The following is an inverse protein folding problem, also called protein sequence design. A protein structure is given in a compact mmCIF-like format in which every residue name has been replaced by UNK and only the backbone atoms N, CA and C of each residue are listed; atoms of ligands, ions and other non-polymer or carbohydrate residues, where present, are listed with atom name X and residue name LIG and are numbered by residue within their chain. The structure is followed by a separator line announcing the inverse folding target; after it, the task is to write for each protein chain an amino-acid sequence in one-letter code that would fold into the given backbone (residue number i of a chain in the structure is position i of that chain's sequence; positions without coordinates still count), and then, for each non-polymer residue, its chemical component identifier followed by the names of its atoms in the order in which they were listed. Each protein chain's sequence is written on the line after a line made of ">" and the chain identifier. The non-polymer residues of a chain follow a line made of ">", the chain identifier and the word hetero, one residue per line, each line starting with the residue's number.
data_IF_406890127761
#
_entry.id   IF_406890127761
#
_cell.length_a   1.000
_cell.length_b   1.000
_cell.length_c   1.000
_cell.angle_alpha   90.00
_cell.angle_beta   90.00
_cell.angle_gamma   90.00
#
_symmetry.space_group_name_H-M   'P 1'
#
loop_
_entity.id
_entity.type
_entity.pdbx_description
1 polymer ?
#
# COMPACT_ATOMS: atom_id res chain seq x y z
N UNK A 1 13.16 -36.65 -13.83
CA UNK A 1 12.99 -36.61 -12.43
C UNK A 1 14.17 -35.52 -11.79
N UNK A 2 13.80 -34.40 -12.21
CA UNK A 2 14.77 -32.97 -11.77
C UNK A 2 14.57 -33.04 -10.60
N UNK A 3 15.86 -33.43 -9.87
CA UNK A 3 15.68 -32.94 -7.89
C UNK A 3 15.89 -31.38 -7.93
N UNK A 4 14.65 -30.85 -7.68
CA UNK A 4 14.65 -29.49 -7.60
C UNK A 4 15.34 -29.67 -6.21
N UNK A 5 16.26 -28.80 -6.05
CA UNK A 5 17.00 -28.37 -4.39
C UNK A 5 15.54 -27.80 -4.51
N UNK A 6 15.23 -27.55 -3.20
CA UNK A 6 14.70 -26.15 -2.62
C UNK A 6 15.23 -25.58 -1.53
N UNK A 7 16.00 -24.69 -1.92
CA UNK A 7 17.01 -23.72 -0.89
C UNK A 7 16.39 -23.66 0.48
N UNK A 8 17.32 -24.11 1.48
CA UNK A 8 16.57 -24.45 2.79
C UNK A 8 16.57 -22.71 3.28
N UNK A 9 15.68 -22.51 3.42
CA UNK A 9 15.13 -20.94 4.38
C UNK A 9 15.87 -20.98 5.57
N UNK A 10 16.69 -21.93 6.23
CA UNK A 10 17.70 -22.05 7.43
C UNK A 10 19.11 -21.52 7.18
N UNK A 11 19.16 -21.46 5.53
CA UNK A 11 20.81 -20.76 5.28
C UNK A 11 20.41 -19.38 4.87
N UNK A 12 18.99 -19.04 3.77
CA UNK A 12 18.94 -17.83 2.43
C UNK A 12 18.15 -16.98 3.71
N UNK A 13 17.67 -17.56 4.52
CA UNK A 13 16.53 -16.43 5.18
C UNK A 13 17.69 -15.23 5.86
N UNK A 14 18.23 -16.17 7.21
CA UNK A 14 19.38 -15.26 8.13
C UNK A 14 20.74 -14.74 7.20
N UNK A 15 20.83 -15.17 6.19
CA UNK A 15 22.06 -14.55 5.46
C UNK A 15 21.73 -13.43 3.94
N UNK A 16 20.52 -13.52 3.92
CA UNK A 16 19.93 -12.05 3.38
C UNK A 16 19.58 -11.08 4.23
N UNK A 17 19.20 -11.73 5.34
CA UNK A 17 18.55 -10.33 6.60
C UNK A 17 20.30 -9.75 7.14
N UNK A 18 21.05 -11.10 7.83
CA UNK A 18 22.32 -10.40 8.47
C UNK A 18 22.95 -9.89 7.20
N UNK A 19 23.37 -9.61 6.21
CA UNK A 19 23.93 -9.05 5.44
C UNK A 19 23.50 -7.91 4.92
N UNK A 20 22.16 -7.95 4.55
CA UNK A 20 21.27 -6.39 4.77
C UNK A 20 21.40 -5.71 5.70
N UNK A 21 21.57 -6.02 6.64
CA UNK A 21 21.63 -5.27 8.07
C UNK A 21 22.79 -4.96 8.71
N UNK A 22 24.06 -6.03 7.97
CA UNK A 22 25.42 -5.18 8.21
C UNK A 22 25.34 -4.12 6.88
N UNK A 23 24.77 -4.22 5.91
CA UNK A 23 24.93 -3.41 4.98
C UNK A 23 24.25 -1.78 5.27
N UNK A 24 22.66 -2.11 5.95
CA UNK A 24 22.18 -0.70 6.28
C UNK A 24 23.20 0.20 7.72
N UNK A 25 23.43 -0.97 8.76
CA UNK A 25 23.99 -0.20 9.89
C UNK A 25 25.89 0.48 9.29
N UNK A 26 26.13 -0.24 8.42
CA UNK A 26 27.21 0.85 7.68
C UNK A 26 27.22 1.96 7.43
N UNK A 27 25.75 1.86 6.32
CA UNK A 27 25.53 3.08 5.70
C UNK A 27 25.07 4.54 6.78
N UNK A 28 24.39 3.67 8.05
CA UNK A 28 23.58 4.32 8.92
C UNK A 28 25.05 5.45 9.84
N UNK A 29 25.80 5.02 9.68
CA UNK A 29 26.84 4.63 11.01
C UNK A 29 27.51 6.24 9.87
N UNK A 30 27.88 5.57 8.69
CA UNK A 30 28.30 6.35 7.57
C UNK A 30 28.07 7.77 7.44
N UNK A 31 26.69 7.93 6.98
CA UNK A 31 25.91 8.67 6.18
C UNK A 31 25.04 9.11 6.71
N UNK A 32 24.12 8.85 7.61
CA UNK A 32 23.23 9.06 8.27
C UNK A 32 23.56 9.86 9.90
N UNK A 33 22.56 10.81 10.26
CA UNK A 33 22.64 11.64 11.51
C UNK A 33 21.19 12.53 12.14
N UNK A 34 21.05 12.50 13.17
CA UNK A 34 19.87 13.12 13.38
C UNK A 34 20.05 14.83 13.28
N UNK A 35 18.86 15.45 13.21
CA UNK A 35 18.85 16.64 12.66
C UNK A 35 19.86 17.54 13.87
N UNK A 36 19.43 18.92 13.59
CA UNK A 36 20.15 19.84 15.31
C UNK A 36 19.75 19.93 15.83
N UNK A 37 17.84 19.38 15.90
CA UNK A 37 16.85 19.16 17.32
C UNK A 37 17.16 18.17 18.36
N UNK A 38 17.38 16.80 18.01
CA UNK A 38 16.98 15.63 18.49
C UNK A 38 18.84 15.02 18.88
N UNK A 39 19.98 16.42 18.62
CA UNK A 39 21.14 16.04 19.01
C UNK A 39 21.26 16.52 20.32
N UNK A 40 21.73 15.76 21.84
CA UNK A 40 21.98 16.16 22.81
C UNK A 40 23.18 17.14 23.17
N UNK A 41 23.72 17.64 21.97
CA UNK A 41 25.45 18.42 22.19
C UNK A 41 24.22 19.72 21.91
N UNK A 42 23.37 20.54 21.96
CA UNK A 42 22.93 21.64 22.22
C UNK A 42 21.71 22.16 23.22
N UNK A 43 21.86 20.95 24.07
CA UNK A 43 20.91 21.21 25.13
C UNK A 43 21.28 22.11 26.11
N UNK A 44 22.44 22.97 25.85
CA UNK A 44 23.04 23.85 26.49
C UNK A 44 22.96 25.45 26.81
N UNK A 45 21.98 25.44 25.81
CA UNK A 45 21.31 27.28 25.32
C UNK A 45 19.52 27.20 25.25
N UNK A 46 19.22 26.88 26.16
CA UNK A 46 17.62 26.76 25.35
C UNK A 46 17.07 27.21 26.88
N UNK A 47 16.98 28.74 26.01
CA UNK A 47 15.63 29.47 26.72
C UNK A 47 14.55 30.27 25.50
N UNK A 48 14.64 29.57 24.36
CA UNK A 48 13.39 29.41 23.63
C UNK A 48 12.29 28.22 23.55
N UNK A 49 11.25 28.66 23.60
CA UNK A 49 10.13 27.61 23.62
C UNK A 49 10.27 27.08 22.06
N UNK A 50 11.18 25.38 22.56
CA UNK A 50 11.23 24.49 21.29
C UNK A 50 10.43 23.67 21.59
N UNK A 51 9.19 23.67 20.78
CA UNK A 51 8.59 22.38 20.16
C UNK A 51 7.40 22.82 20.22
N UNK A 52 6.47 23.05 19.11
CA UNK A 52 5.71 22.73 18.14
C UNK A 52 5.13 21.48 18.14
N UNK A 53 6.15 21.43 16.65
CA UNK A 53 6.25 20.18 15.38
C UNK A 53 6.06 18.94 15.93
N UNK A 54 6.98 18.58 17.16
CA UNK A 54 7.07 17.54 17.96
C UNK A 54 5.49 16.84 18.14
N UNK A 55 4.66 17.99 19.01
CA UNK A 55 3.66 17.31 20.18
C UNK A 55 2.60 17.63 18.77
N UNK A 56 2.80 18.27 17.55
CA UNK A 56 2.01 17.89 16.05
C UNK A 56 1.75 16.61 15.58
N UNK A 57 3.18 16.03 15.77
CA UNK A 57 3.52 15.24 14.44
C UNK A 57 3.81 13.67 15.27
N UNK A 58 3.74 13.86 16.51
CA UNK A 58 3.92 12.57 16.98
C UNK A 58 2.65 11.70 17.43
N UNK A 59 1.29 12.63 17.68
CA UNK A 59 0.02 11.92 17.05
C UNK A 59 -0.42 10.85 15.73
N UNK A 60 0.56 11.74 14.80
CA UNK A 60 -0.03 11.23 13.48
C UNK A 60 0.72 9.80 12.78
N UNK A 61 2.28 10.02 13.43
CA UNK A 61 3.47 9.13 13.44
C UNK A 61 2.60 7.97 14.09
N UNK A 62 2.14 7.93 15.20
CA UNK A 62 1.92 6.91 16.39
C UNK A 62 0.40 6.01 15.40
N UNK A 63 -0.25 6.68 14.57
CA UNK A 63 -2.11 6.40 14.27
C UNK A 63 -1.74 5.72 12.75
N UNK A 64 -0.67 6.21 11.95
CA UNK A 64 0.10 5.53 10.65
C UNK A 64 1.11 3.97 11.39
N UNK A 65 1.92 4.14 12.42
CA UNK A 65 2.30 2.83 12.97
C UNK A 65 1.43 2.18 13.26
N UNK A 66 0.53 2.75 13.93
CA UNK A 66 -1.01 1.29 14.41
C UNK A 66 -1.58 0.76 12.70
N UNK A 67 -1.69 1.64 11.74
CA UNK A 67 -2.26 1.08 10.75
C UNK A 67 -0.99 0.35 10.27
N UNK A 68 -0.16 0.64 10.11
CA UNK A 68 0.40 -0.74 9.28
C UNK A 68 1.35 -1.65 10.11
N UNK A 69 1.52 -1.40 11.23
CA UNK A 69 2.02 -2.59 11.76
C UNK A 69 1.18 -3.90 12.82
N UNK A 70 -0.28 -2.97 13.14
CA UNK A 70 -0.95 -3.43 13.82
C UNK A 70 -2.59 -3.87 13.12
N UNK A 71 -3.22 -2.69 12.13
CA UNK A 71 -4.29 -2.48 10.99
C UNK A 71 -3.84 -3.56 10.40
N UNK A 72 -2.70 -3.51 8.94
CA UNK A 72 -2.45 -4.74 7.97
C UNK A 72 -1.90 -5.58 8.55
N UNK A 73 -1.84 -5.80 9.49
CA UNK A 73 -0.82 -6.66 10.32
C UNK A 73 -2.30 -8.04 10.70
N UNK A 74 -3.11 -7.23 11.10
CA UNK A 74 -4.10 -8.28 11.90
C UNK A 74 -5.29 -8.40 10.18
N UNK A 75 -5.52 -7.29 9.50
CA UNK A 75 -6.09 -7.39 8.27
C UNK A 75 -5.85 -8.76 7.60
N UNK A 76 -4.31 -8.78 7.02
CA UNK A 76 -4.10 -10.00 6.65
C UNK A 76 -3.91 -11.60 7.34
N UNK A 77 -4.48 -11.18 8.79
CA UNK A 77 -5.05 -13.19 9.59
C UNK A 77 -6.08 -13.46 8.45
N UNK A 78 -6.81 -12.68 8.00
CA UNK A 78 -8.11 -13.61 7.73
C UNK A 78 -7.79 -15.00 6.79
N UNK A 79 -6.84 -15.63 6.70
CA UNK A 79 -6.34 -16.97 6.14
C UNK A 79 -6.13 -17.54 7.36
N UNK A 80 -7.24 -18.51 7.44
CA UNK A 80 -7.25 -19.84 8.63
C UNK A 80 -5.89 -20.44 8.68
N UNK A 81 -4.79 -20.55 7.95
CA UNK A 81 -3.50 -21.57 7.81
C UNK A 81 -2.43 -20.14 7.38
N UNK A 82 -2.38 -19.10 7.58
CA UNK A 82 -1.84 -18.46 7.36
C UNK A 82 -1.60 -16.83 8.20
N UNK A 83 -2.21 -17.19 9.03
CA UNK A 83 -2.74 -15.95 10.32
C UNK A 83 -1.09 -15.49 10.82
N UNK A 84 -0.13 -16.51 11.21
CA UNK A 84 1.29 -15.60 11.83
C UNK A 84 1.93 -15.55 10.49
N UNK A 85 2.14 -15.96 9.51
CA UNK A 85 2.48 -15.49 8.16
C UNK A 85 2.03 -14.53 7.91
N UNK A 86 0.69 -13.78 7.72
CA UNK A 86 0.21 -12.84 7.53
C UNK A 86 0.60 -11.35 8.62
N UNK A 87 0.77 -11.57 9.93
CA UNK A 87 1.56 -10.47 10.37
C UNK A 87 2.82 -10.26 10.47
N UNK A 88 3.19 -11.58 11.03
CA UNK A 88 4.92 -11.40 11.07
C UNK A 88 5.45 -10.97 9.65
N UNK A 89 5.12 -11.49 8.25
CA UNK A 89 6.07 -11.12 7.48
C UNK A 89 5.52 -9.67 7.11
N UNK A 90 4.33 -8.92 7.26
CA UNK A 90 3.98 -7.36 7.32
C UNK A 90 4.76 -6.76 7.92
N UNK A 91 5.27 -7.32 9.71
CA UNK A 91 5.68 -6.64 10.42
C UNK A 91 7.37 -6.62 9.75
N UNK A 92 7.94 -7.59 8.98
CA UNK A 92 9.28 -7.63 8.30
C UNK A 92 9.34 -6.86 7.45
N UNK A 93 8.40 -6.89 6.69
CA UNK A 93 8.40 -6.27 5.31
C UNK A 93 8.07 -4.24 5.75
N UNK A 94 7.25 -4.05 6.71
CA UNK A 94 7.36 -2.99 6.95
C UNK A 94 8.99 -2.41 7.75
N UNK A 95 9.35 -3.31 8.23
CA UNK A 95 10.96 -2.58 9.00
C UNK A 95 12.00 -2.70 7.97
N UNK A 96 12.14 -3.41 6.86
CA UNK A 96 12.73 -3.63 6.10
C UNK A 96 12.40 -2.34 5.54
N UNK A 97 11.34 -2.00 4.69
CA UNK A 97 11.14 -1.12 4.23
C UNK A 97 10.99 0.19 4.54
N UNK A 98 11.10 0.50 6.04
CA UNK A 98 11.31 1.52 6.62
C UNK A 98 13.12 2.16 6.33
N UNK A 99 13.58 1.28 7.44
CA UNK A 99 14.97 1.59 7.13
C UNK A 99 15.53 1.64 5.55
N UNK A 100 15.08 0.96 4.69
CA UNK A 100 15.68 1.40 3.25
C UNK A 100 15.23 2.45 2.81
N UNK A 101 13.70 2.75 3.06
CA UNK A 101 13.53 4.37 2.50
C UNK A 101 13.75 5.77 3.08
N UNK A 102 14.32 5.53 4.37
CA UNK A 102 15.16 6.61 4.86
C UNK A 102 16.90 6.77 4.10
N UNK A 103 17.05 5.56 3.55
CA UNK A 103 18.48 5.46 3.06
C UNK A 103 17.67 6.34 1.46
N UNK A 104 17.10 5.88 0.54
CA UNK A 104 16.93 6.02 -0.54
C UNK A 104 16.11 7.41 -0.58
N UNK A 105 15.17 7.81 -0.05
CA UNK A 105 14.63 9.22 -0.01
C UNK A 105 15.53 9.82 1.14
N UNK A 106 16.51 9.86 1.60
CA UNK A 106 17.42 10.73 2.51
C UNK A 106 18.46 10.55 1.28
N UNK A 107 19.01 10.09 0.39
CA UNK A 107 19.50 10.31 -0.63
C UNK A 107 19.09 11.01 -1.58
N UNK A 108 17.83 11.06 -2.15
CA UNK A 108 17.36 11.84 -3.07
C UNK A 108 16.76 13.68 -2.66
N UNK A 109 16.53 13.45 -1.30
CA UNK A 109 16.00 14.54 -1.11
C UNK A 109 16.50 15.29 -0.12
N UNK A 110 17.44 14.77 0.70
CA UNK A 110 18.00 15.22 2.47
C UNK A 110 19.81 14.99 2.40
N UNK A 111 20.37 14.89 0.86
CA UNK A 111 21.50 14.81 1.53
C UNK A 111 22.18 15.92 1.22
N UNK A 112 22.70 16.58 2.26
CA UNK A 112 23.68 17.47 2.27
C UNK A 112 25.14 17.33 2.90
N UNK A 113 26.03 18.05 2.49
CA UNK A 113 27.54 18.06 3.02
C UNK A 113 28.05 16.68 3.74
N UNK A 114 27.68 15.69 2.67
CA UNK A 114 27.86 14.27 2.92
C UNK A 114 26.94 13.20 4.03
N UNK A 115 25.98 14.04 4.33
CA UNK A 115 24.92 13.11 5.52
C UNK A 115 23.59 13.59 4.81
N UNK A 116 23.06 12.33 5.56
CA UNK A 116 21.21 12.17 5.13
C UNK A 116 20.77 13.06 7.07
N UNK A 117 20.41 13.54 7.24
CA UNK A 117 19.78 14.00 8.11
C UNK A 117 18.40 13.13 8.39
N UNK A 118 17.78 12.96 9.53
CA UNK A 118 16.81 12.40 9.84
C UNK A 118 16.10 13.06 10.71
N UNK A 119 14.60 13.36 11.32
CA UNK A 119 14.15 13.69 11.76
C UNK A 119 12.33 13.38 11.40
N UNK A 120 11.21 13.01 12.51
CA UNK A 120 9.89 12.65 12.72
C UNK A 120 9.58 12.85 11.46
N UNK A 121 9.61 13.65 10.42
CA UNK A 121 8.69 13.69 8.93
C UNK A 121 9.75 12.65 8.76
N UNK A 122 11.18 12.55 8.23
CA UNK A 122 11.83 11.40 7.29
C UNK A 122 11.19 10.33 7.40
N UNK A 123 10.95 9.86 9.03
CA UNK A 123 10.48 8.41 9.10
C UNK A 123 9.19 8.29 8.74
N UNK A 124 8.26 9.34 8.94
CA UNK A 124 6.57 8.96 8.89
C UNK A 124 6.75 8.56 7.00
N UNK A 125 7.50 9.45 6.28
CA UNK A 125 7.78 9.42 4.75
C UNK A 125 8.03 8.12 4.35
N UNK A 126 8.93 7.39 5.08
CA UNK A 126 9.53 6.24 4.95
C UNK A 126 8.48 4.91 5.43
N UNK A 127 7.86 5.36 6.57
CA UNK A 127 6.43 4.49 6.59
C UNK A 127 5.61 4.55 5.41
N UNK A 128 5.03 5.53 4.54
CA UNK A 128 4.81 5.56 3.83
C UNK A 128 5.06 4.76 2.31
N UNK A 129 6.42 5.06 2.10
CA UNK A 129 7.36 3.80 1.24
C UNK A 129 7.33 2.56 1.85
N UNK A 130 7.31 2.04 3.33
CA UNK A 130 6.76 0.66 3.92
C UNK A 130 5.15 0.12 3.49
N UNK A 131 3.96 1.41 3.25
CA UNK A 131 2.88 0.84 3.02
C UNK A 131 2.53 0.60 1.75
N UNK A 132 3.07 1.10 0.99
CA UNK A 132 3.33 0.55 -0.81
C UNK A 132 4.11 -1.24 -0.70
N UNK A 133 5.11 -1.48 0.10
CA UNK A 133 5.18 -2.70 0.04
C UNK A 133 4.44 -3.88 1.00
N UNK A 134 4.01 -3.31 1.72
CA UNK A 134 2.65 -4.07 2.40
C UNK A 134 1.45 -4.42 1.64
N UNK A 135 0.85 -3.00 0.67
CA UNK A 135 -0.09 -3.56 0.05
C UNK A 135 0.52 -4.47 -0.90
N UNK A 136 1.51 -3.97 -1.94
CA UNK A 136 1.72 -4.81 -3.09
C UNK A 136 2.17 -6.79 -2.93
N UNK A 137 1.97 -6.64 -1.49
CA UNK A 137 2.97 -8.00 -1.08
C UNK A 137 1.60 -8.63 -0.57
N UNK A 138 0.29 -8.09 -0.64
CA UNK A 138 -1.04 -9.13 -0.52
C UNK A 138 -1.43 -9.35 -2.17
N UNK A 139 -0.86 -8.94 -2.94
CA UNK A 139 -1.14 -10.07 -4.35
C UNK A 139 -0.64 -10.67 -4.45
N UNK A 140 0.35 -11.45 -3.28
CA UNK A 140 1.48 -13.05 -3.21
C UNK A 140 0.99 -13.24 -1.85
N UNK A 141 0.18 -12.71 -1.20
CA UNK A 141 0.34 -13.57 0.19
C UNK A 141 -0.23 -14.74 0.15
N UNK A 142 0.77 -15.32 1.20
CA UNK A 142 0.59 -17.11 0.78
C UNK A 142 1.12 -18.08 -0.41
N UNK A 143 1.54 -17.33 -1.63
CA UNK A 143 2.10 -17.88 -2.09
C UNK A 143 3.91 -17.80 -2.57
N UNK A 144 4.41 -16.87 -1.77
CA UNK A 144 5.59 -16.05 -1.86
C UNK A 144 6.23 -16.60 -0.11
N UNK A 145 7.51 -16.67 -0.63
CA UNK A 145 8.42 -17.19 0.47
C UNK A 145 9.11 -15.71 1.82
N UNK A 146 9.15 -15.67 2.75
CA UNK A 146 9.72 -14.29 3.53
C UNK A 146 11.21 -13.76 2.81
N UNK A 147 11.84 -15.20 2.07
CA UNK A 147 13.05 -13.75 1.20
C UNK A 147 12.14 -13.41 -0.15
N UNK A 148 11.63 -13.90 -0.51
CA UNK A 148 10.55 -13.00 -1.68
C UNK A 148 9.95 -12.27 -1.82
N UNK A 149 9.48 -11.75 -0.19
CA UNK A 149 8.93 -10.69 -0.05
C UNK A 149 9.80 -9.70 0.31
N UNK A 150 11.10 -9.80 0.90
CA UNK A 150 12.41 -8.91 1.15
C UNK A 150 12.82 -8.63 0.27
N UNK A 151 12.58 -9.53 -1.20
CA UNK A 151 13.21 -9.04 -2.57
C UNK A 151 12.72 -8.26 -3.16
N UNK A 152 11.20 -8.08 -2.97
CA UNK A 152 10.21 -7.45 -3.44
C UNK A 152 10.04 -6.54 -2.80
N UNK A 153 10.54 -5.75 -1.64
CA UNK A 153 10.17 -4.61 -0.86
C UNK A 153 11.91 -3.80 -0.94
N UNK A 154 12.73 -4.73 -1.47
CA UNK A 154 14.05 -4.23 -1.58
C UNK A 154 14.03 -3.04 -2.77
N UNK A 155 13.32 -3.77 -3.86
CA UNK A 155 13.25 -3.46 -5.17
C UNK A 155 12.14 -1.99 -5.23
N UNK A 156 10.92 -2.52 -4.96
CA UNK A 156 9.54 -1.49 -4.82
C UNK A 156 10.10 -0.30 -4.16
N UNK A 157 10.62 -0.56 -3.13
CA UNK A 157 10.94 0.59 -2.40
C UNK A 157 11.81 2.04 -3.43
N UNK A 158 12.96 1.27 -3.64
CA UNK A 158 13.15 2.57 -4.58
C UNK A 158 12.54 3.05 -5.87
N UNK A 159 11.94 2.09 -6.44
CA UNK A 159 10.92 2.73 -7.86
C UNK A 159 10.00 3.42 -6.99
N UNK A 160 9.37 3.19 -6.10
CA UNK A 160 8.35 4.22 -5.22
C UNK A 160 8.82 5.66 -5.28
N UNK A 161 9.88 5.84 -4.39
CA UNK A 161 10.56 6.98 -4.06
C UNK A 161 11.35 7.77 -5.32
N UNK A 162 11.12 7.07 -6.76
CA UNK A 162 11.93 7.16 -8.00
C UNK A 162 10.17 7.80 -8.88
N UNK A 163 9.44 7.51 -8.45
CA UNK A 163 8.44 7.69 -9.00
C UNK A 163 7.29 8.61 -8.41
N UNK A 164 7.48 8.81 -7.26
CA UNK A 164 6.95 9.87 -6.27
C UNK A 164 7.63 11.01 -6.71
N UNK A 165 9.07 11.09 -6.57
CA UNK A 165 9.65 12.52 -6.93
C UNK A 165 9.92 12.65 -8.66
N UNK A 166 9.83 11.56 -9.23
CA UNK A 166 9.16 11.95 -10.69
C UNK A 166 8.29 12.50 -10.97
N UNK A 167 6.61 12.08 -10.70
CA UNK A 167 5.03 12.66 -10.48
C UNK A 167 5.33 14.17 -9.91
N UNK A 168 5.77 14.03 -8.51
CA UNK A 168 5.58 15.34 -7.87
C UNK A 168 6.94 16.58 -8.20
N UNK A 169 7.85 16.36 -9.10
CA UNK A 169 8.82 17.39 -9.65
C UNK A 169 8.31 18.11 -11.21
N UNK A 170 7.60 16.99 -11.43
CA UNK A 170 7.17 17.50 -13.00
C UNK A 170 6.35 17.25 -13.51
N UNK A 171 4.77 16.73 -12.54
CA UNK A 171 3.31 16.68 -13.02
C UNK A 171 3.12 17.75 -11.65
N UNK A 172 3.76 18.20 -10.43
CA UNK A 172 3.32 18.41 -9.35
C UNK A 172 1.76 18.26 -9.22
N UNK A 173 1.87 16.81 -8.97
CA UNK A 173 0.83 15.91 -8.62
C UNK A 173 -0.08 16.24 -7.52
N UNK A 174 -1.34 16.42 -7.31
CA UNK A 174 -2.20 17.07 -6.07
C UNK A 174 -2.75 15.65 -5.31
N UNK A 175 -1.75 15.11 -4.49
CA UNK A 175 -2.10 13.43 -3.55
C UNK A 175 -1.87 13.22 -2.20
N UNK A 176 -2.80 14.34 -1.21
CA UNK A 176 -2.26 14.47 0.30
C UNK A 176 -2.28 12.82 0.83
N UNK A 177 -3.60 12.46 -0.05
CA UNK A 177 -3.46 10.90 0.98
C UNK A 177 -3.23 9.90 0.04
N UNK A 178 -2.06 10.19 -0.97
CA UNK A 178 -1.70 8.95 -1.66
C UNK A 178 -1.83 7.99 -2.67
N UNK A 179 -3.75 8.74 -3.01
CA UNK A 179 -4.54 7.71 -3.62
C UNK A 179 -3.34 7.03 -4.98
N UNK A 180 -2.82 8.03 -5.52
CA UNK A 180 -1.97 8.05 -6.67
C UNK A 180 -0.76 7.21 -6.12
N UNK A 181 0.03 7.86 -5.39
CA UNK A 181 1.75 7.48 -4.86
C UNK A 181 1.86 6.67 -4.43
N UNK A 182 0.92 6.17 -3.47
CA UNK A 182 0.64 4.91 -2.95
C UNK A 182 -0.31 3.61 -3.18
N UNK A 183 -1.05 4.01 -3.38
CA UNK A 183 -2.76 3.56 -3.47
C UNK A 183 -2.35 2.71 -4.86
N UNK A 184 -2.51 3.61 -5.99
CA UNK A 184 -2.48 2.97 -7.38
C UNK A 184 -0.81 2.12 -7.92
N UNK A 185 -0.19 2.66 -7.34
CA UNK A 185 1.41 2.12 -7.39
C UNK A 185 1.36 1.08 -6.87
N UNK A 186 1.45 0.86 -5.85
CA UNK A 186 1.38 -0.80 -5.02
C UNK A 186 0.44 -1.70 -5.41
N UNK A 187 -0.94 -1.30 -5.75
CA UNK A 187 -1.57 -2.31 -6.44
C UNK A 187 -0.86 -3.03 -7.66
N UNK A 188 -0.36 -1.80 -8.73
CA UNK A 188 0.04 -2.36 -10.03
C UNK A 188 1.26 -3.07 -9.70
N UNK A 189 2.35 -2.21 -9.28
CA UNK A 189 3.60 -3.21 -8.74
C UNK A 189 2.88 -4.88 -8.22
N UNK A 190 2.30 -5.05 -7.21
CA UNK A 190 1.79 -6.00 -7.07
C UNK A 190 0.98 -6.70 -7.79
N UNK A 191 0.12 -6.38 -8.37
CA UNK A 191 -0.06 -7.28 -9.85
C UNK A 191 0.73 -7.69 -10.93
N UNK A 192 1.68 -6.84 -11.06
CA UNK A 192 2.43 -7.32 -11.98
C UNK A 192 3.47 -8.32 -11.42
N UNK A 193 3.52 -8.46 -10.41
CA UNK A 193 4.84 -9.37 -9.82
C UNK A 193 3.82 -10.61 -9.74
N UNK A 194 2.61 -10.43 -9.30
CA UNK A 194 1.77 -11.77 -8.87
C UNK A 194 1.06 -12.69 -10.57
N UNK A 195 1.48 -11.88 -11.43
CA UNK A 195 1.34 -12.49 -13.23
C UNK A 195 2.83 -13.43 -13.47
N UNK A 196 3.56 -12.93 -12.86
CA UNK A 196 4.77 -13.61 -13.04
C UNK A 196 5.10 -14.81 -12.45
N UNK A 197 4.04 -14.79 -11.09
CA UNK A 197 4.31 -15.94 -9.87
C UNK A 197 2.94 -16.22 -10.46
N UNK A 198 2.25 -16.66 -11.49
CA UNK A 198 0.73 -17.01 -11.49
C UNK A 198 1.22 -18.63 -11.21
N UNK A 199 0.33 -19.55 -10.14
CA UNK A 199 0.51 -20.49 -10.26
C UNK A 199 -1.09 -21.48 -10.89
N UNK A 200 -0.73 -22.02 -11.92
CA UNK A 200 -2.05 -23.10 -12.63
C UNK A 200 -2.85 -24.00 -11.98
N UNK A 201 -1.88 -24.79 -10.91
CA UNK A 201 -2.41 -25.26 -10.09
C UNK A 201 -3.47 -24.68 -8.55
N UNK A 202 -3.18 -23.73 -8.54
CA UNK A 202 -4.24 -23.05 -7.69
C UNK A 202 -5.84 -22.33 -8.50
N UNK A 203 -5.95 -22.06 -9.55
CA UNK A 203 -6.54 -22.14 -10.67
C UNK A 203 -7.98 -22.24 -10.01
N UNK A 204 -8.40 -24.23 -9.67
CA UNK A 204 -9.47 -24.50 -9.33
C UNK A 204 -9.80 -23.84 -8.00
N UNK A 205 -9.03 -23.01 -6.84
CA UNK A 205 -9.04 -23.05 -5.65
C UNK A 205 -7.83 -23.64 -4.79
N UNK A 206 -7.65 -23.90 -3.44
CA UNK A 206 -6.51 -24.61 -2.35
C UNK A 206 -7.68 -24.58 -1.65
N UNK A 207 -6.93 -25.81 -0.95
CA UNK A 207 -7.64 -26.12 0.96
C UNK A 207 -7.54 -25.37 1.77
N UNK A 208 -6.43 -24.91 1.57
CA UNK A 208 -5.69 -24.06 2.69
C UNK A 208 -6.29 -22.33 2.55
N UNK A 209 -7.16 -22.09 1.46
CA UNK A 209 -7.71 -20.66 1.10
C UNK A 209 -8.93 -20.57 2.12
N UNK A 210 -9.36 -21.21 3.27
CA UNK A 210 -10.17 -20.77 3.99
C UNK A 210 -10.46 -19.80 5.52
N UNK A 211 -11.23 -19.25 6.43
CA UNK A 211 -11.29 -18.24 7.01
C UNK A 211 -12.15 -19.05 8.15
N UNK A 212 -11.90 -18.93 9.31
CA UNK A 212 -12.66 -18.70 10.93
C UNK A 212 -13.09 -17.99 11.20
N UNK A 213 -14.08 -17.88 12.33
CA UNK A 213 -14.80 -16.75 12.98
C UNK A 213 -13.70 -16.28 13.54
N UNK A 214 -12.66 -17.08 14.15
CA UNK A 214 -11.60 -16.03 15.04
C UNK A 214 -10.48 -15.56 13.91
N UNK A 215 -10.05 -15.96 12.94
CA UNK A 215 -9.60 -15.01 11.42
C UNK A 215 -9.84 -14.19 11.15
N UNK A 216 -10.77 -14.49 10.85
CA UNK A 216 -11.82 -13.46 10.25
C UNK A 216 -12.33 -12.12 11.95
N UNK A 217 -12.67 -12.11 12.60
CA UNK A 217 -12.38 -11.14 13.89
C UNK A 217 -11.31 -10.67 13.90
N UNK A 218 -9.70 -11.25 13.79
CA UNK A 218 -8.88 -10.39 13.79
C UNK A 218 -8.78 -9.93 12.81
N UNK A 219 -9.06 -9.81 11.27
CA UNK A 219 -9.09 -9.42 10.48
C UNK A 219 -10.03 -8.67 10.10
N UNK A 220 -10.97 -8.23 11.06
CA UNK A 220 -12.36 -7.72 10.89
C UNK A 220 -11.95 -6.06 11.92
N UNK A 221 -10.86 -6.60 13.29
CA UNK A 221 -10.17 -5.85 13.88
C UNK A 221 -8.98 -5.07 13.14
N UNK A 222 -8.49 -5.41 12.38
CA UNK A 222 -7.56 -4.66 11.57
C UNK A 222 -8.23 -3.75 10.51
N UNK A 223 -9.27 -3.94 10.16
CA UNK A 223 -9.85 -3.18 9.43
C UNK A 223 -10.23 -2.04 10.43
N UNK A 224 -11.30 -2.44 11.31
CA UNK A 224 -11.63 -1.30 12.67
C UNK A 224 -10.63 -0.09 13.21
N UNK A 225 -9.16 -0.72 12.69
CA UNK A 225 -8.05 0.35 13.18
C UNK A 225 -7.56 1.11 12.05
N UNK A 226 -7.45 0.16 10.98
CA UNK A 226 -7.16 1.14 9.46
C UNK A 226 -8.22 2.17 9.53
N UNK A 227 -9.19 2.08 9.97
CA UNK A 227 -10.89 2.54 9.47
C UNK A 227 -10.62 3.86 10.62
N UNK A 228 -10.48 3.48 11.55
CA UNK A 228 -10.16 4.97 12.43
C UNK A 228 -8.93 6.07 12.52
N UNK A 229 -8.08 5.77 11.99
CA UNK A 229 -6.50 5.95 11.71
C UNK A 229 -6.47 6.44 10.53
N UNK A 230 -7.10 6.06 9.26
CA UNK A 230 -6.73 7.02 7.89
C UNK A 230 -7.43 8.51 7.85
N UNK A 231 -8.07 8.80 8.90
CA UNK A 231 -8.19 10.33 8.68
C UNK A 231 -6.62 10.87 8.77
N UNK A 232 -5.80 10.67 9.87
CA UNK A 232 -4.28 10.95 10.22
C UNK A 232 -3.49 10.47 9.09
N UNK A 233 -3.70 9.17 8.35
CA UNK A 233 -2.80 8.87 7.14
C UNK A 233 -3.58 9.74 5.91
N UNK A 234 -4.65 10.56 5.81
CA UNK A 234 -5.08 11.40 4.56
C UNK A 234 -4.67 12.95 4.82
N UNK A 235 -4.16 13.31 6.08
CA UNK A 235 -4.05 14.77 6.48
C UNK A 235 -2.67 15.10 6.66
N UNK A 236 -2.12 14.01 7.29
CA UNK A 236 -0.40 14.62 7.55
C UNK A 236 0.44 15.10 6.69
N UNK A 237 0.12 14.53 5.11
CA UNK A 237 0.46 14.98 4.68
C UNK A 237 0.47 17.02 4.08
N UNK A 238 -0.82 17.11 4.39
CA UNK A 238 -1.35 18.45 4.19
C UNK A 238 -0.35 19.96 4.62
N UNK A 239 -0.73 20.37 3.77
CA UNK A 239 0.32 21.73 3.99
C UNK A 239 0.24 22.80 4.97
N UNK A 240 -0.89 23.01 5.56
CA UNK A 240 -1.39 23.89 6.69
C UNK A 240 -2.74 23.39 7.20
N UNK A 241 -3.00 24.06 8.86
CA UNK A 241 -4.18 23.29 9.49
C UNK A 241 -5.41 23.45 8.95
N UNK A 242 -5.76 23.84 8.20
CA UNK A 242 -6.88 24.50 7.57
C UNK A 242 -7.35 23.02 6.57
N UNK A 243 -6.48 22.80 5.69
CA UNK A 243 -5.98 21.79 4.51
C UNK A 243 -6.02 20.34 5.26
N UNK A 244 -5.40 20.53 6.67
CA UNK A 244 -5.30 19.33 7.58
C UNK A 244 -6.47 18.71 7.87
N UNK A 245 -7.35 19.84 8.78
CA UNK A 245 -8.50 19.74 9.19
C UNK A 245 -10.00 18.96 8.37
N UNK A 246 -9.99 19.74 6.95
CA UNK A 246 -10.83 19.40 5.83
C UNK A 246 -10.11 18.04 5.24
N UNK A 247 -9.34 17.31 4.92
CA UNK A 247 -8.56 16.31 4.90
C UNK A 247 -9.37 15.07 6.27
N UNK A 248 -8.93 15.38 7.30
CA UNK A 248 -9.65 15.01 7.91
C UNK A 248 -11.39 14.79 8.04
N UNK A 249 -11.78 15.54 7.61
CA UNK A 249 -13.47 15.61 7.77
C UNK A 249 -13.86 14.96 6.30
N UNK A 250 -13.19 15.39 5.51
CA UNK A 250 -13.76 14.78 4.05
C UNK A 250 -12.80 12.99 4.20
N UNK A 251 -12.41 12.48 5.02
CA UNK A 251 -11.90 11.44 4.73
C UNK A 251 -12.66 10.69 6.08
N UNK A 252 -13.02 11.22 7.05
CA UNK A 252 -13.87 10.70 7.94
C UNK A 252 -15.64 10.75 6.86
N UNK A 253 -15.83 11.40 6.64
CA UNK A 253 -17.50 11.56 5.79
C UNK A 253 -17.05 10.01 4.65
N UNK A 254 -16.15 10.36 3.68
CA UNK A 254 -15.95 8.97 2.44
C UNK A 254 -15.64 7.98 3.13
N UNK A 255 -15.56 7.59 4.92
CA UNK A 255 -15.37 6.08 4.73
C UNK A 255 -16.62 5.57 5.94
N UNK A 256 -17.34 7.21 6.50
CA UNK A 256 -18.60 6.56 7.04
C UNK A 256 -20.05 6.25 5.78
N UNK A 257 -20.10 6.55 4.59
CA UNK A 257 -20.59 6.46 3.92
C UNK A 257 -20.12 5.04 3.02
N UNK A 258 -18.87 4.92 3.05
CA UNK A 258 -18.19 3.91 2.31
C UNK A 258 -19.01 2.44 3.12
N UNK A 259 -18.83 2.67 4.72
CA UNK A 259 -19.56 1.68 5.06
C UNK A 259 -20.90 1.65 5.41
N UNK A 260 -21.79 2.65 5.20
CA UNK A 260 -22.97 2.10 5.08
C UNK A 260 -23.09 2.10 3.89
N UNK A 261 -22.48 2.19 3.03
CA UNK A 261 -22.97 1.43 1.67
C UNK A 261 -22.41 -0.20 1.18
N UNK A 262 -21.08 -0.28 2.42
CA UNK A 262 -20.84 -1.70 2.15
C UNK A 262 -22.23 -2.50 3.07
N UNK A 263 -22.65 -2.47 4.29
CA UNK A 263 -23.56 -2.73 4.62
C UNK A 263 -24.74 -3.03 3.71
N UNK A 264 -25.47 -1.91 2.88
CA UNK A 264 -26.42 -2.22 2.10
C UNK A 264 -26.23 -2.78 1.20
N UNK A 265 -25.20 -2.46 0.30
CA UNK A 265 -24.94 -3.39 -1.42
C UNK A 265 -24.84 -4.75 -0.77
N UNK A 266 -24.04 -5.31 0.34
CA UNK A 266 -23.40 -6.37 0.35
C UNK A 266 -24.29 -7.38 1.33
N UNK A 267 -25.62 -6.83 2.22
CA UNK A 267 -26.69 -7.19 2.35
C UNK A 267 -27.95 -7.61 1.13
N UNK A 268 -27.91 -6.62 -0.03
CA UNK A 268 -28.59 -6.52 -1.04
C UNK A 268 -27.95 -7.84 -2.12
N UNK A 269 -27.14 -7.97 -2.14
CA UNK A 269 -26.04 -8.99 -3.11
C UNK A 269 -26.36 -10.57 -2.35
N UNK A 270 -26.46 -10.53 -0.85
CA UNK A 270 -27.21 -11.88 -0.42
C UNK A 270 -28.32 -12.42 -0.48
N UNK A 271 -28.82 -13.79 -0.77
CA UNK A 271 -30.27 -14.32 -1.15
C UNK A 271 -30.58 -14.20 0.70
N UNK A 272 -30.33 -13.80 1.63
CA UNK A 272 -30.94 -14.21 3.20
C UNK A 272 -30.63 -12.76 3.63
N UNK A 273 -30.30 -11.48 3.14
CA UNK A 273 -29.34 -10.48 3.84
C UNK A 273 -28.24 -10.40 4.54
N UNK A 274 -27.26 -11.56 4.42
CA UNK A 274 -26.44 -11.47 5.46
C UNK A 274 -25.22 -10.63 4.92
N UNK A 275 -24.69 -10.29 5.52
CA UNK A 275 -23.32 -9.49 4.78
C UNK A 275 -21.79 -9.92 4.66
N UNK A 276 -21.34 -10.21 3.67
CA UNK A 276 -20.31 -11.23 3.64
C UNK A 276 -19.07 -10.36 4.31
N UNK A 277 -18.17 -11.13 5.12
CA UNK A 277 -16.74 -10.50 5.79
C UNK A 277 -16.11 -9.96 4.78
N UNK A 278 -15.80 -10.46 3.49
CA UNK A 278 -14.89 -9.92 2.76
C UNK A 278 -15.37 -8.67 2.15
N UNK A 279 -15.90 -8.05 2.11
CA UNK A 279 -16.80 -6.73 1.87
C UNK A 279 -16.96 -5.71 2.83
N UNK A 280 -16.72 -6.35 4.33
CA UNK A 280 -16.53 -5.89 5.81
C UNK A 280 -14.97 -5.37 6.36
N UNK A 281 -14.46 -6.70 5.64
CA UNK A 281 -12.71 -6.51 5.89
C UNK A 281 -12.23 -5.17 4.85
N UNK A 282 -12.94 -5.10 3.45
CA UNK A 282 -12.23 -4.32 2.78
C UNK A 282 -12.94 -3.11 1.91
N UNK A 283 -14.43 -3.47 1.51
CA UNK A 283 -15.16 -2.13 0.99
C UNK A 283 -15.49 -1.03 2.20
N UNK A 284 -15.12 -0.68 3.33
CA UNK A 284 -15.54 -0.35 4.53
C UNK A 284 -14.26 0.82 4.49
N UNK A 285 -13.40 0.25 3.47
CA UNK A 285 -11.85 1.26 4.10
C UNK A 285 -12.14 1.97 2.34
N UNK A 286 -12.57 1.33 1.52
CA UNK A 286 -12.50 2.37 0.05
C UNK A 286 -12.91 3.36 -0.65
N UNK A 287 -13.44 4.16 0.65
CA UNK A 287 -13.53 5.51 0.67
C UNK A 287 -12.55 6.28 1.46
N UNK A 288 -11.87 5.84 1.88
CA UNK A 288 -10.23 6.51 2.35
C UNK A 288 -9.66 6.10 0.98
N UNK A 289 -9.53 5.79 0.23
CA UNK A 289 -8.34 5.40 -0.77
C UNK A 289 -8.91 6.52 -1.77
N UNK A 290 -10.68 6.14 -1.87
CA UNK A 290 -10.93 6.86 -3.44
C UNK A 290 -10.71 8.07 -2.86
N UNK A 291 -10.72 8.90 -1.95
CA UNK A 291 -11.03 10.20 -1.36
C UNK A 291 -9.53 10.62 -1.25
N UNK A 292 -8.50 10.22 -0.98
CA UNK A 292 -7.15 10.49 -0.28
C UNK A 292 -6.56 11.74 -1.41
N UNK A 293 -6.62 11.48 -2.69
CA UNK A 293 -5.80 12.66 -3.11
C UNK A 293 -6.77 14.23 -3.68
N UNK A 294 -7.96 14.04 -3.06
CA UNK A 294 -8.81 15.45 -2.94
C UNK A 294 -9.02 15.48 -1.35
N UNK A 295 -8.30 14.54 -0.81
CA UNK A 295 -9.18 15.09 0.39
C UNK A 295 -8.93 16.48 1.43
N UNK A 296 -7.44 17.33 1.17
CA UNK A 296 -6.92 18.38 1.50
C UNK A 296 -8.01 19.47 0.07
N UNK A 297 -8.74 18.98 -0.92
CA UNK A 297 -9.15 19.94 -1.90
C UNK A 297 -10.34 20.51 -1.13
N UNK A 298 -11.13 21.38 -1.52
CA UNK A 298 -12.33 22.41 -1.01
C UNK A 298 -13.62 21.55 -1.77
N UNK A 299 -13.47 20.11 -2.26
CA UNK A 299 -14.91 19.14 -2.15
C UNK A 299 -15.72 19.20 -1.28
N UNK A 300 -17.28 19.38 -1.26
CA UNK A 300 -18.43 19.34 -0.55
C UNK A 300 -18.27 18.32 0.33
N UNK A 301 -18.58 18.47 1.50
CA UNK A 301 -19.15 16.94 1.88
C UNK A 301 -19.91 15.73 1.08
N UNK A 302 -20.92 16.59 0.37
CA UNK A 302 -21.40 15.54 -0.32
C UNK A 302 -20.70 15.14 -1.42
N UNK A 303 -19.64 16.02 -2.22
CA UNK A 303 -18.37 14.68 -2.90
C UNK A 303 -17.70 14.14 -1.84
N UNK A 304 -17.01 14.15 -0.82
CA UNK A 304 -16.52 12.87 0.04
C UNK A 304 -17.48 12.17 0.19
N UNK A 305 -18.47 12.24 1.10
CA UNK A 305 -19.70 11.02 0.78
C UNK A 305 -19.99 10.57 -0.55
N UNK A 306 -19.92 11.13 -1.67
CA UNK A 306 -20.29 10.21 -2.54
C UNK A 306 -19.04 9.58 -3.54
N UNK A 307 -17.50 9.68 -2.74
CA UNK A 307 -16.97 9.06 -2.99
C UNK A 307 -16.76 8.40 -2.36
N UNK A 308 -16.97 8.16 -1.21
CA UNK A 308 -17.51 7.10 -0.46
C UNK A 308 -18.13 5.88 -1.03
N UNK A 309 -19.37 6.20 -1.20
CA UNK A 309 -20.46 5.76 -1.68
C UNK A 309 -19.74 4.90 -3.26
N UNK A 310 -19.51 5.48 -4.24
CA UNK A 310 -18.81 4.75 -5.11
C UNK A 310 -17.65 4.02 -4.61
N UNK A 311 -16.46 4.68 -3.94
CA UNK A 311 -15.57 3.60 -3.38
C UNK A 311 -15.64 2.22 -3.21
N UNK A 312 -16.73 1.88 -1.93
CA UNK A 312 -17.28 0.87 -1.55
C UNK A 312 -18.27 -0.01 -2.57
N UNK A 313 -18.84 0.61 -3.58
CA UNK A 313 -19.64 -0.05 -4.58
C UNK A 313 -18.98 -0.88 -5.62
N UNK A 314 -17.60 0.26 -6.14
CA UNK A 314 -16.86 -0.69 -6.61
C UNK A 314 -16.08 -1.23 -6.56
N UNK A 315 -15.47 -1.37 -5.06
CA UNK A 315 -14.93 -2.61 -4.37
C UNK A 315 -15.57 -3.58 -4.25
N UNK A 316 -16.64 -3.74 -4.09
CA UNK A 316 -17.60 -4.98 -3.82
C UNK A 316 -17.83 -5.29 -5.52
N UNK A 317 -17.93 -4.84 -6.68
CA UNK A 317 -17.79 -4.72 -7.51
C UNK A 317 -17.25 -5.49 -8.38
N UNK A 318 -15.57 -5.17 -7.48
CA UNK A 318 -13.97 -5.54 -7.78
C UNK A 318 -14.05 -7.03 -7.43
N UNK A 319 -14.50 -7.09 -5.94
CA UNK A 319 -14.44 -8.78 -5.66
C UNK A 319 -15.13 -9.91 -6.56
N UNK A 320 -16.61 -9.06 -7.18
CA UNK A 320 -17.18 -10.13 -7.86
C UNK A 320 -17.37 -11.00 -9.23
N UNK A 321 -16.77 -9.37 -10.21
CA UNK A 321 -16.14 -9.40 -11.21
C UNK A 321 -14.66 -9.31 -12.00
N UNK A 322 -14.04 -8.42 -10.86
CA UNK A 322 -12.69 -8.14 -11.55
C UNK A 322 -11.74 -9.05 -10.71
N UNK A 323 -11.78 -9.61 -9.89
CA UNK A 323 -11.02 -10.70 -9.07
C UNK A 323 -11.13 -12.02 -9.83
N UNK A 324 -12.47 -12.68 -10.27
CA UNK A 324 -12.50 -14.04 -11.49
C UNK A 324 -11.71 -13.54 -12.35
N UNK A 325 -11.53 -12.01 -13.12
CA UNK A 325 -11.52 -11.56 -14.21
C UNK A 325 -9.78 -11.71 -14.69
N UNK A 326 -9.38 -11.12 -13.26
CA UNK A 326 -8.00 -11.15 -13.15
C UNK A 326 -7.32 -12.58 -13.14
N UNK A 327 -7.75 -13.35 -12.46
CA UNK A 327 -7.66 -14.75 -12.43
C UNK A 327 -8.09 -15.36 -13.58
N UNK A 328 -9.03 -15.45 -14.35
CA UNK A 328 -9.19 -16.43 -15.03
C UNK A 328 -8.51 -16.22 -16.89
N UNK A 329 -8.92 -15.05 -16.96
CA UNK A 329 -8.50 -14.07 -18.43
C UNK A 329 -7.20 -13.66 -18.34
N UNK A 330 -6.62 -12.66 -17.01
CA UNK A 330 -5.03 -12.10 -17.09
C UNK A 330 -4.02 -12.86 -16.45
N UNK A 331 -4.79 -13.99 -15.90
CA UNK A 331 -3.91 -15.08 -15.15
C UNK A 331 -2.78 -13.87 -14.07
N UNK A 332 -3.54 -13.19 -13.46
CA UNK A 332 -3.56 -12.54 -11.79
C UNK A 332 -4.20 -12.82 -10.80
N UNK A 333 -3.27 -13.67 -9.80
CA UNK A 333 -3.83 -13.92 -8.74
C UNK A 333 -3.70 -12.81 -7.81
N UNK A 334 -4.81 -11.97 -7.41
CA UNK A 334 -4.85 -11.34 -6.23
C UNK A 334 -5.41 -11.85 -4.97
N UNK A 335 -4.76 -12.07 -4.09
CA UNK A 335 -4.95 -13.16 -2.79
C UNK A 335 -5.55 -11.99 -1.91
N UNK A 336 -5.76 -10.55 -1.48
CA UNK A 336 -6.32 -9.36 -0.84
C UNK A 336 -7.20 -8.83 -1.51
N UNK A 337 -7.36 -9.29 -2.95
CA UNK A 337 -8.01 -8.22 -3.59
C UNK A 337 -7.71 -6.98 -3.30
N UNK A 338 -6.33 -6.74 -3.13
CA UNK A 338 -5.62 -5.03 -3.40
C UNK A 338 -6.39 -3.99 -4.83
N UNK A 339 -6.71 -5.31 -6.13
CA UNK A 339 -7.03 -4.10 -6.97
C UNK A 339 -8.45 -3.82 -6.54
N UNK A 340 -9.35 -4.04 -6.08
CA UNK A 340 -10.49 -3.99 -6.03
C UNK A 340 -10.45 -2.65 -4.45
N UNK A 341 -9.55 -2.69 -3.56
CA UNK A 341 -9.38 -1.86 -2.82
C UNK A 341 -8.86 -0.49 -2.52
N UNK A 342 -7.68 -0.71 -3.37
CA UNK A 342 -6.61 0.14 -3.66
C UNK A 342 -6.44 0.69 -5.48
N UNK A 343 -6.62 -0.46 -5.67
CA UNK A 343 -6.67 0.31 -7.61
C UNK A 343 -7.61 0.43 -8.38
N UNK A 344 -9.29 0.04 -8.27
CA UNK A 344 -10.35 0.79 -8.51
C UNK A 344 -10.85 1.81 -7.54
N UNK A 345 -10.70 2.22 -6.09
CA UNK A 345 -10.69 3.19 -5.54
C UNK A 345 -10.09 4.13 -6.05
N UNK A 346 -8.74 3.82 -5.95
CA UNK A 346 -7.98 4.82 -6.61
C UNK A 346 -7.96 5.52 -7.92
N UNK A 347 -8.25 4.69 -8.64
CA UNK A 347 -9.06 5.48 -9.99
C UNK A 347 -9.90 6.45 -10.06
N UNK A 348 -11.18 6.03 -9.28
CA UNK A 348 -11.87 6.74 -9.14
C UNK A 348 -11.60 7.52 -8.40
N UNK A 349 -10.65 7.88 -6.98
CA UNK A 349 -10.65 9.15 -6.41
C UNK A 349 -9.80 10.02 -7.52
N UNK A 350 -8.79 9.58 -7.76
CA UNK A 350 -7.94 10.70 -9.32
C UNK A 350 -9.05 10.97 -10.20
N UNK A 351 -9.84 10.58 -10.72
CA UNK A 351 -11.28 11.10 -11.60
C UNK A 351 -11.79 12.03 -10.68
N UNK A 352 -11.99 11.64 -8.80
CA UNK A 352 -12.67 12.50 -8.05
C UNK A 352 -12.10 14.20 -8.04
N UNK A 353 -10.50 13.85 -7.86
CA UNK A 353 -9.18 14.97 -7.58
C UNK A 353 -9.44 15.65 -9.18
N UNK A 354 -9.06 15.42 -9.79
CA UNK A 354 -9.43 15.83 -11.32
C UNK A 354 -10.47 17.01 -11.77
N UNK A 355 -11.94 16.15 -11.32
CA UNK A 355 -13.26 17.21 -11.42
C UNK A 355 -12.82 18.28 -10.32
N UNK A 356 -12.78 18.00 -9.07
CA UNK A 356 -12.36 18.66 -7.90
C UNK A 356 -11.08 20.08 -8.61
N UNK A 357 -10.24 19.99 -9.45
CA UNK A 357 -9.64 20.40 -9.92
C UNK A 357 -10.37 21.80 -11.09
N UNK A 358 -10.54 20.57 -11.92
CA UNK A 358 -12.05 21.18 -12.53
C UNK A 358 -13.13 22.17 -12.58
N UNK A 359 -13.04 22.19 -11.26
CA UNK A 359 -14.55 23.06 -10.27
C UNK A 359 -13.68 23.93 -9.73
N UNK A 360 -12.37 24.15 -9.51
CA UNK A 360 -11.81 25.13 -8.86
C UNK A 360 -11.57 25.00 -7.29
N UNK A 361 -11.16 23.75 -7.17
CA UNK A 361 -11.84 23.06 -5.85
C UNK A 361 -10.20 22.85 -5.59
N UNK A 362 -9.37 23.07 -5.69
CA UNK A 362 -7.80 23.46 -5.00
C UNK A 362 -7.91 24.35 -4.19
N UNK A 363 -7.31 24.16 -2.77
CA UNK A 363 -6.86 24.77 -1.88
C UNK A 363 -4.90 25.04 -1.77
N UNK A 364 -4.56 26.53 -2.80
CA UNK A 364 -2.94 26.32 -2.33
C UNK A 364 -2.41 27.13 -1.45
N UNK A 365 -3.19 27.06 -0.37
CA UNK A 365 -2.95 27.69 1.11
C UNK A 365 -3.07 29.34 0.84
N UNK A 366 -4.68 29.74 0.60
CA UNK A 366 -5.08 31.10 0.77
C UNK A 366 -4.81 31.74 -0.88
N UNK A 367 -3.40 31.59 -1.60
CA UNK A 367 -3.61 32.07 -3.00
C UNK A 367 -4.88 31.39 -3.61
N UNK A 368 -6.09 32.35 -3.52
CA UNK A 368 -7.19 32.43 -4.34
C UNK A 368 -6.94 31.98 -5.51
N UNK A 369 -7.04 30.59 -6.56
CA UNK A 369 -7.56 30.60 -7.89
C UNK A 369 -6.64 31.44 -8.59
N UNK A 370 -5.03 31.89 -8.81
CA UNK A 370 -4.77 32.93 -9.75
C UNK A 370 -5.33 32.62 -11.51
N UNK A 371 -6.07 33.12 -11.81
CA UNK A 371 -6.58 33.34 -12.90
C UNK A 371 -4.68 33.98 -13.66
N UNK A 372 -4.00 32.59 -14.02
CA UNK A 372 -2.89 33.22 -14.68
C UNK A 372 -3.67 33.53 -15.80
N UNK A 373 -3.31 34.66 -16.36
CA UNK A 373 -3.13 35.41 -17.80
C UNK A 373 -2.83 34.28 -18.61
N UNK A 374 -3.75 34.49 -19.78
CA UNK A 374 -3.20 33.65 -21.08
C UNK A 374 -2.32 34.50 -21.37
N UNK A 375 -0.97 34.43 -21.54
CA UNK A 375 0.19 34.76 -22.50
C UNK A 375 0.73 33.89 -23.03
N UNK A 376 1.38 33.81 -24.63
CA UNK A 376 2.19 33.09 -24.90
C UNK A 376 3.40 32.85 -23.91
N UNK A 377 3.70 32.23 -23.11
CA UNK A 377 4.79 31.43 -22.34
C UNK A 377 5.52 30.51 -23.13
N UNK A 378 7.00 30.50 -23.27
CA UNK A 378 7.25 29.09 -23.30
C UNK A 378 7.13 28.28 -22.21
N UNK A 379 7.60 26.80 -22.64
CA UNK A 379 7.87 25.48 -21.99
C UNK A 379 8.49 26.20 -20.26
N UNK A 380 9.45 27.08 -20.58
CA UNK A 380 10.38 27.17 -19.10
C UNK A 380 9.95 28.21 -18.46
N UNK A 381 9.42 29.61 -18.96
CA UNK A 381 8.70 30.87 -18.57
C UNK A 381 7.28 29.93 -17.42
N UNK A 382 6.81 28.81 -17.99
CA UNK A 382 5.96 28.15 -17.09
C UNK A 382 6.25 27.45 -16.23
N UNK A 383 7.50 26.80 -15.95
CA UNK A 383 7.96 25.70 -15.29
C UNK A 383 8.78 26.47 -13.96
N UNK A 384 9.15 28.15 -14.25
CA UNK A 384 9.14 28.70 -13.18
C UNK A 384 8.26 29.78 -12.65
N UNK A 385 7.49 29.96 -13.54
CA UNK A 385 5.84 29.93 -13.04
C UNK A 385 5.09 29.27 -12.25
N UNK A 386 5.46 27.95 -12.07
CA UNK A 386 5.02 27.13 -11.51
C UNK A 386 5.93 27.02 -10.14
N UNK A 387 6.79 26.87 -10.45
CA UNK A 387 8.31 27.14 -9.32
C UNK A 387 7.98 28.35 -8.42
N UNK A 388 7.60 29.53 -8.94
CA UNK A 388 7.43 30.73 -8.30
C UNK A 388 6.02 31.14 -7.77
N UNK A 389 5.28 30.42 -8.01
CA UNK A 389 3.62 30.79 -7.66
C UNK A 389 3.13 29.32 -7.15
N UNK A 390 3.84 28.24 -7.09
CA UNK A 390 3.20 27.11 -6.68
C UNK A 390 1.95 26.15 -7.52
N UNK A 391 1.13 26.86 -8.54
CA UNK A 391 0.18 26.15 -9.00
C UNK A 391 0.62 26.25 -10.82
N UNK A 392 -0.29 24.98 -10.76
CA UNK A 392 -0.77 24.89 -13.05
C UNK A 392 -2.07 25.80 -12.73
N UNK A 393 -2.43 26.41 -14.12
CA UNK A 393 -3.91 26.73 -14.15
C UNK A 393 -4.29 25.41 -14.18
N UNK A 394 -5.68 25.69 -13.88
CA UNK A 394 -6.96 24.66 -13.59
C UNK A 394 -6.38 23.28 -14.87
N UNK A 395 -6.57 23.68 -16.01
CA UNK A 395 -7.04 22.72 -17.34
C UNK A 395 -5.80 21.67 -17.32
N UNK A 396 -4.09 22.63 -17.03
CA UNK A 396 -2.83 22.02 -16.80
C UNK A 396 -2.73 20.94 -15.71
N UNK A 397 -3.28 21.89 -14.54
CA UNK A 397 -3.22 20.88 -13.42
C UNK A 397 -3.81 19.33 -13.25
N UNK A 398 -5.10 19.47 -14.59
CA UNK A 398 -6.37 18.61 -14.47
C UNK A 398 -5.47 17.33 -15.63
N UNK A 399 -4.81 17.69 -16.37
CA UNK A 399 -4.05 17.01 -17.39
C UNK A 399 -2.51 16.15 -16.51
N UNK A 400 -2.07 17.23 -15.72
CA UNK A 400 -1.09 16.68 -15.04
C UNK A 400 -1.27 15.73 -13.89
N UNK A 401 -2.40 15.91 -13.65
CA UNK A 401 -3.17 14.33 -12.59
C UNK A 401 -3.48 13.29 -13.30
N UNK A 402 -3.78 13.52 -14.67
CA UNK A 402 -4.04 12.45 -15.18
C UNK A 402 -2.70 11.86 -16.02
N UNK A 403 -1.86 12.23 -16.34
CA UNK A 403 -0.39 12.09 -16.80
C UNK A 403 0.55 11.38 -15.53
N UNK A 404 -0.07 12.37 -14.41
CA UNK A 404 0.67 11.37 -13.10
C UNK A 404 0.53 10.03 -12.90
N UNK A 405 -1.01 9.72 -12.96
CA UNK A 405 -1.80 8.48 -13.38
C UNK A 405 -1.57 7.52 -14.45
N UNK A 406 -1.04 7.98 -15.64
CA UNK A 406 -0.46 7.14 -16.54
C UNK A 406 0.23 6.78 -16.03
N UNK A 407 1.33 7.71 -15.65
CA UNK A 407 2.91 7.29 -15.16
C UNK A 407 2.95 6.41 -14.36
N UNK A 408 2.57 6.83 -13.14
CA UNK A 408 2.43 5.89 -11.89
C UNK A 408 1.90 4.36 -12.03
N UNK A 409 0.84 4.14 -13.20
CA UNK A 409 0.51 2.69 -13.32
C UNK A 409 1.61 2.27 -14.42
N UNK A 410 2.32 3.15 -15.14
CA UNK A 410 3.09 2.36 -16.57
C UNK A 410 4.42 1.96 -15.48
N UNK A 411 4.90 2.82 -15.06
CA UNK A 411 6.00 2.60 -13.70
C UNK A 411 5.71 1.54 -12.99
N UNK A 412 4.59 1.28 -12.07
CA UNK A 412 4.57 0.26 -11.02
C UNK A 412 4.15 -0.84 -11.37
N UNK A 413 3.41 -1.15 -12.61
CA UNK A 413 3.21 -2.41 -13.75
C UNK A 413 4.18 -3.26 -14.20
N UNK A 414 5.06 -2.33 -15.02
CA UNK A 414 6.09 -2.90 -15.96
C UNK A 414 7.22 -3.22 -14.72
N UNK A 415 7.75 -2.26 -13.36
CA UNK A 415 8.67 -2.62 -12.77
C UNK A 415 8.09 -3.71 -11.34
N UNK A 416 6.66 -3.86 -11.14
CA UNK A 416 6.52 -4.95 -10.85
C UNK A 416 6.51 -6.29 -11.56
N UNK A 417 6.34 -6.32 -12.58
CA UNK A 417 6.52 -7.40 -13.83
C UNK A 417 8.30 -7.85 -13.80
N UNK A 418 9.25 -6.62 -14.24
CA UNK A 418 10.66 -7.29 -14.12
C UNK A 418 10.88 -7.89 -12.52
N UNK A 419 10.19 -7.40 -11.19
CA UNK A 419 10.55 -7.81 -9.73
C UNK A 419 10.21 -9.11 -10.00
N UNK A 420 8.70 -9.66 -10.75
CA UNK A 420 8.32 -10.59 -10.46
C UNK A 420 9.15 -11.64 -11.47
N UNK A 421 9.67 -11.64 -12.60
CA UNK A 421 10.83 -12.36 -12.97
C UNK A 421 11.96 -12.55 -12.23
N UNK A 422 12.36 -11.37 -11.75
CA UNK A 422 13.87 -11.36 -10.27
C UNK A 422 13.28 -12.53 -8.86
N UNK A 423 11.98 -12.24 -9.24
CA UNK A 423 11.19 -13.38 -7.62
C UNK A 423 11.48 -14.60 -8.12
N UNK A 424 11.12 -15.00 -9.93
CA UNK A 424 10.82 -16.42 -9.90
C UNK A 424 12.26 -17.15 -10.32
N UNK A 425 13.56 -16.58 -10.08
CA UNK A 425 14.67 -17.10 -10.32
C UNK A 425 14.76 -18.48 -9.29
N UNK A 426 15.80 -19.33 -9.96
CA UNK A 426 15.79 -20.60 -9.20
C UNK A 426 16.32 -20.65 -7.84
N UNK A 427 16.98 -19.55 -7.51
CA UNK A 427 18.04 -19.34 -6.29
C UNK A 427 17.40 -19.09 -5.68
N UNK A 428 15.77 -18.40 -5.57
CA UNK A 428 15.29 -18.25 -4.25
C UNK A 428 14.49 -19.32 -4.04
N UNK A 429 14.13 -19.21 -2.77
CA UNK A 429 13.44 -20.22 -2.04
C UNK A 429 12.00 -19.98 -2.60
N UNK A 430 11.25 -20.88 -3.24
CA UNK A 430 9.97 -21.00 -4.04
C UNK A 430 8.80 -21.83 -3.22
N UNK A 431 7.59 -21.71 -2.26
CA UNK A 431 6.86 -22.38 -1.64
C UNK A 431 6.30 -23.48 -2.75
N UNK A 432 6.19 -24.92 -2.63
CA UNK A 432 5.49 -25.76 -3.69
C UNK A 432 3.78 -25.28 -3.44
N UNK A 433 2.99 -25.96 -4.68
CA UNK A 433 1.70 -25.19 -4.88
C UNK A 433 0.82 -25.71 -3.24
N UNK A 434 1.68 -27.24 -2.97
CA UNK A 434 1.12 -27.76 -1.62
C UNK A 434 1.37 -26.79 -0.47
N UNK A 435 2.54 -26.08 -0.44
CA UNK A 435 3.08 -25.29 0.64
C UNK A 435 2.18 -23.75 0.94
N UNK A 436 1.32 -23.57 0.00
CA UNK A 436 0.39 -22.39 -0.26
C UNK A 436 0.12 -22.18 1.43
N UNK A 437 -0.21 -21.12 1.92
CA UNK A 437 -1.22 -20.41 2.64
C UNK A 437 -0.80 -21.24 3.85
N UNK A 438 -0.06 -21.89 4.43
CA UNK A 438 0.13 -22.58 5.13
C UNK A 438 1.74 -22.11 6.28
N UNK A 439 1.03 -21.52 7.63
CA UNK A 439 2.67 -21.52 8.24
C UNK A 439 3.14 -22.47 8.98
N UNK A 440 3.10 -23.85 8.87
CA UNK A 440 3.46 -24.69 9.44
C UNK A 440 5.06 -24.73 8.44
N UNK A 441 5.06 -24.06 7.05
CA UNK A 441 6.39 -24.10 6.33
C UNK A 441 7.13 -23.27 6.81
N UNK A 442 7.12 -22.34 7.58
CA UNK A 442 8.20 -20.58 8.19
C UNK A 442 7.79 -21.01 9.89
N UNK A 443 6.88 -21.18 10.95
CA UNK A 443 6.30 -21.19 12.19
C UNK A 443 6.59 -22.55 13.30
N UNK A 444 6.88 -22.88 13.92
CA UNK A 444 7.33 -23.85 14.43
C UNK A 444 5.94 -23.88 15.53
N UNK A 445 4.74 -24.31 15.35
CA UNK A 445 3.11 -24.07 15.79
C UNK A 445 3.03 -25.15 16.90
N UNK A 446 2.66 -24.92 17.90
CA UNK A 446 2.11 -25.69 19.08
C UNK A 446 1.60 -26.98 18.64
N UNK A 447 2.39 -27.94 19.21
CA UNK A 447 1.44 -29.58 18.71
C UNK A 447 -0.09 -29.79 19.17
N UNK A 448 -0.43 -28.99 19.74
CA UNK A 448 -2.13 -29.56 20.64
C UNK A 448 -2.87 -28.75 19.57
N UNK A 449 -2.19 -27.97 18.62
CA UNK A 449 -3.17 -28.11 17.07
C UNK A 449 -3.51 -29.53 16.45
N UNK A 450 -4.60 -30.09 16.89
CA UNK A 450 -5.02 -31.29 16.51
C UNK A 450 -5.81 -30.96 15.13
N UNK A 451 -5.28 -30.17 14.00
CA UNK A 451 -5.81 -30.45 12.69
C UNK A 451 -4.56 -30.48 11.53
N UNK A 452 -4.00 -31.74 12.24
CA UNK A 452 -3.00 -32.50 11.08
C UNK A 452 -4.21 -31.98 9.61
N UNK A 453 -3.50 -31.05 8.02
CA UNK A 453 -3.62 -30.97 7.51
C UNK A 453 -4.02 -32.84 6.90
N UNK A 454 -4.86 -33.74 6.67
CA UNK A 454 -5.31 -34.84 6.43
C UNK A 454 -6.53 -34.34 5.25
N UNK A 455 -5.73 -35.07 3.83
CA UNK A 455 -6.83 -34.41 2.72
C UNK A 455 -8.01 -35.56 3.27
N UNK A 456 -8.68 -34.84 2.68
CA UNK A 456 -10.68 -35.85 2.70
C UNK A 456 -10.06 -36.87 1.67
N UNK A 457 -10.71 -38.11 2.37
CA UNK A 457 -11.20 -39.49 1.82
C UNK A 457 -11.57 -39.06 0.08
N UNK A 458 -12.08 -38.13 -0.69
CA UNK A 458 -12.64 -37.80 -1.64
C UNK A 458 -11.10 -37.51 -2.36
N UNK A 459 -10.00 -36.42 -2.08
CA UNK A 459 -9.27 -35.82 -2.66
C UNK A 459 -8.18 -37.01 -2.95
N UNK A 460 -8.20 -37.75 -1.82
CA UNK A 460 -6.79 -39.47 -2.13
C UNK A 460 -7.32 -40.00 -3.86
N UNK A 461 -8.85 -39.88 -4.41
CA UNK A 461 -9.13 -40.82 -5.20
C UNK A 461 -9.05 -39.86 -6.51
N UNK A 462 -9.24 -38.61 -7.01
CA UNK A 462 -8.83 -37.65 -7.89
C UNK A 462 -7.01 -37.47 -7.91
N UNK A 463 -6.67 -38.00 -7.06
CA UNK A 463 -4.75 -37.70 -7.20
C UNK A 463 -4.52 -39.04 -7.88
N UNK A 464 -5.14 -40.07 -8.12
CA UNK A 464 -5.42 -40.83 -8.71
C UNK A 464 -5.64 -41.57 -9.94
N UNK A 465 -5.70 -39.94 -10.88
CA UNK A 465 -5.67 -40.51 -12.30
C UNK A 465 -4.89 -41.13 -13.01
N UNK A 466 -4.83 -42.37 -13.50
CA UNK A 466 -3.39 -42.91 -14.14
C UNK A 466 -3.47 -42.33 -15.38
N UNK A 467 -1.98 -41.49 -15.50
CA UNK A 467 -1.87 -41.22 -16.87
C UNK A 467 -1.86 -42.55 -18.20
N UNK A 468 -3.24 -42.08 -19.09
CA UNK A 468 -3.57 -43.04 -19.72
C UNK A 468 -3.26 -41.75 -21.07
N UNK A 469 -1.92 -42.88 -21.59
CA UNK A 469 -1.51 -42.26 -22.52
C UNK A 469 -2.86 -41.55 -23.78
N UNK A 470 -2.27 -40.84 -24.60
CA UNK A 470 -2.47 -40.09 -25.89
C UNK A 470 -2.01 -38.97 -26.16
#
# INVERSE_FOLDING_TARGET
>A
MSIVFSPSLRCQLPIVLLLLQVVLITIFALFVSYDDQPSAAFLTNVTKESNNDLDALFPFFKDVQLMLFVGLGLLLCFLKYYGFGGMAFNFLIANISIQWALIVQGLLYHYNNGKIHINLENVMNAEFAAATSLISAGAVLGRSSPVQLLMLSLVETPLFVLNEWLINSYFHVLDVGGTVTIHIFSCYFGLGISRILYRPELRAGHSKISTTNTSDFFSLLGTVLLWIYWPSFNSIQAKHNVAQHRAILNTFLALSSSTLTTFAVSSLLDKRGRVSLVHLQNAVLAGGVAVGASADMMITPAGAFGLGCAGALSCILGFQYMSPFLDEKLKVQDQCGIHNLHGIPGILGTVGSILAILFGRVDFGGQISIDLPKPNYSTEDMFRAVESKGAWDTTSQALNQTAALGVTFGVSLFGGYLTGLLLKLPCLFHPSGEMCFDDQSYFKLPTDSSAKWEPEPQQQRELVIPLKSV
#
